data_IF_739532696590
#
_entry.id   IF_739532696590
#
_cell.length_a   1.000
_cell.length_b   1.000
_cell.length_c   1.000
_cell.angle_alpha   90.00
_cell.angle_beta   90.00
_cell.angle_gamma   90.00
#
_symmetry.space_group_name_H-M   'P 1'
#
loop_
_entity.id
_entity.type
_entity.pdbx_description
1 polymer ?
#
# COMPACT_ATOMS: atom_id res chain seq x y z
N UNK A 1 15.36 12.92 11.87
CA UNK A 1 15.32 12.20 12.27
C UNK A 1 16.84 12.01 12.56
N UNK A 2 17.78 12.84 11.66
CA UNK A 2 19.05 11.90 11.24
C UNK A 2 20.06 10.37 11.23
N UNK A 3 20.07 10.34 12.81
CA UNK A 3 20.90 9.43 12.98
C UNK A 3 19.85 8.50 13.53
N UNK A 4 18.46 8.10 13.44
CA UNK A 4 17.81 6.84 13.59
C UNK A 4 16.96 6.36 12.83
N UNK A 5 16.88 7.51 11.30
CA UNK A 5 16.17 7.03 10.39
C UNK A 5 16.93 5.25 9.78
N UNK A 6 16.26 4.42 9.94
CA UNK A 6 16.61 3.01 9.02
C UNK A 6 16.55 3.15 7.78
N UNK A 7 15.45 3.13 7.58
CA UNK A 7 15.04 3.42 5.82
C UNK A 7 14.89 5.12 5.55
N UNK A 8 15.35 5.53 3.94
CA UNK A 8 15.13 6.77 3.67
C UNK A 8 13.79 6.91 3.04
N UNK A 9 13.01 7.99 3.21
CA UNK A 9 11.88 8.71 2.32
C UNK A 9 11.58 8.22 1.00
N UNK A 10 10.72 7.42 0.98
CA UNK A 10 10.24 7.02 -0.34
C UNK A 10 10.89 5.40 -1.00
N UNK A 11 11.43 4.38 0.11
CA UNK A 11 12.45 3.42 0.25
C UNK A 11 11.71 2.03 0.77
N UNK A 12 10.85 2.83 1.57
CA UNK A 12 9.49 1.64 2.04
C UNK A 12 8.16 2.23 2.34
N UNK A 13 7.03 1.11 2.60
CA UNK A 13 6.26 1.75 2.77
C UNK A 13 5.28 2.36 4.30
N UNK A 14 6.60 1.94 5.13
CA UNK A 14 6.45 3.01 6.27
C UNK A 14 7.63 3.53 6.77
N UNK A 15 7.72 4.92 7.81
CA UNK A 15 8.78 5.27 8.11
C UNK A 15 9.46 4.66 9.54
N UNK A 16 11.16 4.14 9.04
CA UNK A 16 11.47 3.41 10.52
C UNK A 16 12.53 4.04 11.35
N UNK A 17 11.88 4.15 12.33
CA UNK A 17 12.90 4.79 13.67
C UNK A 17 13.44 4.18 14.12
N UNK A 18 15.03 3.93 14.70
CA UNK A 18 15.07 3.23 15.43
C UNK A 18 15.52 3.58 17.10
N UNK A 19 14.66 2.53 18.05
CA UNK A 19 14.50 2.50 19.13
C UNK A 19 16.14 3.12 19.70
N UNK A 20 16.68 4.24 20.43
CA UNK A 20 18.14 4.35 21.16
C UNK A 20 17.90 3.81 22.53
N UNK A 21 18.61 2.65 22.85
CA UNK A 21 18.35 2.52 24.40
C UNK A 21 19.45 4.12 25.46
N UNK A 22 18.44 4.57 26.50
CA UNK A 22 18.70 5.51 27.07
C UNK A 22 20.19 5.23 27.96
N UNK A 23 21.24 5.79 27.32
CA UNK A 23 22.67 6.02 28.26
C UNK A 23 24.05 5.39 27.28
N UNK A 24 24.47 6.00 26.92
CA UNK A 24 25.99 5.59 26.94
C UNK A 24 26.66 5.47 25.28
N UNK A 25 27.71 5.82 25.12
CA UNK A 25 28.05 6.15 23.43
C UNK A 25 28.18 4.58 23.21
N UNK A 26 28.01 3.26 24.03
CA UNK A 26 27.98 2.09 23.15
C UNK A 26 26.66 1.73 22.67
N UNK A 27 25.48 2.04 23.63
CA UNK A 27 24.24 1.65 23.19
C UNK A 27 23.65 1.63 21.93
N UNK A 28 24.26 2.79 20.87
CA UNK A 28 23.39 2.73 19.73
C UNK A 28 23.85 1.18 18.85
N UNK A 29 25.25 0.69 18.99
CA UNK A 29 25.49 -0.99 18.41
C UNK A 29 24.72 -1.95 18.76
N UNK A 30 24.36 -1.60 20.31
CA UNK A 30 23.22 -2.76 20.77
C UNK A 30 21.95 -2.14 20.55
N UNK A 31 21.53 -1.20 19.41
CA UNK A 31 19.95 -0.91 19.52
C UNK A 31 19.67 -2.15 18.39
N UNK A 32 18.39 -2.67 18.48
CA UNK A 32 18.20 -3.70 17.64
C UNK A 32 16.36 -3.46 17.02
N UNK A 33 16.36 -2.92 18.06
CA UNK A 33 14.14 -2.55 17.86
C UNK A 33 13.63 -1.09 16.84
N UNK A 34 12.41 -1.00 16.50
CA UNK A 34 12.52 0.02 15.83
C UNK A 34 11.23 0.48 15.97
N UNK A 35 10.42 2.07 16.21
CA UNK A 35 8.91 2.13 15.70
C UNK A 35 9.12 2.50 14.12
N UNK A 36 7.91 2.35 13.87
CA UNK A 36 7.62 2.06 12.53
C UNK A 36 6.67 3.19 12.61
N UNK A 37 6.10 4.02 11.51
CA UNK A 37 5.39 5.09 11.36
C UNK A 37 4.51 5.26 10.11
N UNK A 38 3.39 5.16 9.40
CA UNK A 38 2.50 5.61 8.53
C UNK A 38 1.40 6.59 8.66
N UNK A 39 0.87 7.18 7.67
CA UNK A 39 -0.41 7.55 7.48
C UNK A 39 -0.94 7.76 6.39
N UNK A 40 -2.32 7.03 6.17
CA UNK A 40 -2.85 6.38 5.57
C UNK A 40 -4.67 7.29 5.51
N UNK A 41 -4.88 7.82 4.17
CA UNK A 41 -6.69 8.00 3.80
C UNK A 41 -6.97 7.95 2.49
N UNK A 42 -7.57 6.59 2.31
CA UNK A 42 -8.53 6.16 0.62
C UNK A 42 -9.56 7.92 1.00
N UNK A 43 -9.29 8.81 0.71
CA UNK A 43 -10.44 9.65 0.68
C UNK A 43 -11.61 9.39 -0.31
N UNK A 44 -11.33 9.14 -1.71
CA UNK A 44 -12.45 8.51 -2.30
C UNK A 44 -13.25 7.32 -2.02
N UNK A 45 -12.86 6.51 -1.48
CA UNK A 45 -13.29 5.38 -1.13
C UNK A 45 -14.58 5.91 -0.01
N UNK A 46 -13.76 6.76 1.05
CA UNK A 46 -14.59 7.28 1.92
C UNK A 46 -15.77 8.32 1.49
N UNK A 47 -15.28 8.75 0.55
CA UNK A 47 -16.68 9.91 -0.40
C UNK A 47 -18.07 8.56 -1.14
N UNK A 48 -16.87 7.49 -1.21
CA UNK A 48 -18.20 6.40 -2.22
C UNK A 48 -19.16 5.97 -1.10
N UNK A 49 -18.77 5.43 -0.04
CA UNK A 49 -18.78 4.46 0.82
C UNK A 49 -18.17 4.79 2.40
N UNK A 50 -18.90 5.57 3.34
CA UNK A 50 -17.76 6.49 4.31
C UNK A 50 -17.33 4.66 5.27
N UNK A 51 -18.46 4.17 5.34
CA UNK A 51 -17.77 3.21 6.52
C UNK A 51 -16.61 2.21 5.58
N UNK A 52 -16.67 1.72 4.15
CA UNK A 52 -15.82 0.96 3.20
C UNK A 52 -14.23 1.65 3.84
N UNK A 53 -14.41 3.11 3.60
CA UNK A 53 -13.39 3.46 2.77
C UNK A 53 -12.51 4.04 4.25
N UNK A 54 -13.34 3.43 5.59
CA UNK A 54 -12.92 4.04 7.00
C UNK A 54 -12.61 2.74 7.47
N UNK A 55 -12.85 1.24 6.83
CA UNK A 55 -12.26 0.29 7.31
C UNK A 55 -10.18 0.63 6.11
N UNK A 56 -10.89 0.78 4.80
CA UNK A 56 -9.60 0.65 4.50
C UNK A 56 -8.42 1.28 4.63
N UNK A 57 -8.12 2.40 5.35
CA UNK A 57 -7.51 3.56 6.24
C UNK A 57 -6.91 2.53 6.96
N UNK A 58 -7.49 2.02 7.97
CA UNK A 58 -6.67 1.46 8.98
C UNK A 58 -6.00 0.19 8.22
N UNK A 59 -7.19 -0.82 7.45
CA UNK A 59 -6.11 -2.15 6.60
C UNK A 59 -4.91 -1.54 5.75
N UNK A 60 -4.72 -0.41 5.21
CA UNK A 60 -3.39 0.05 4.18
C UNK A 60 -2.62 0.72 5.33
N UNK A 61 -3.21 1.02 6.45
CA UNK A 61 -1.65 1.31 7.50
C UNK A 61 -1.16 -0.02 8.02
N UNK A 62 -2.07 -0.71 8.68
CA UNK A 62 -1.49 -1.59 8.64
C UNK A 62 -0.79 -2.98 7.97
N UNK A 63 -1.20 -2.59 6.65
CA UNK A 63 -0.11 -3.46 5.24
C UNK A 63 1.31 -2.94 5.06
N UNK A 64 0.94 -1.16 5.27
CA UNK A 64 2.49 -0.89 4.99
C UNK A 64 2.96 -1.03 5.99
N UNK A 65 2.96 -0.94 7.16
CA UNK A 65 3.87 -1.46 8.68
C UNK A 65 4.09 -2.82 8.27
N UNK A 66 3.46 -3.62 7.83
CA UNK A 66 3.95 -4.92 7.62
C UNK A 66 4.61 -5.16 6.25
N UNK A 67 4.71 -4.09 5.26
CA UNK A 67 5.47 -4.14 4.57
C UNK A 67 7.06 -3.98 4.84
N UNK A 68 7.16 -3.57 6.05
CA UNK A 68 8.36 -2.93 6.46
C UNK A 68 8.80 -4.03 7.71
N UNK A 69 8.07 -5.48 8.06
CA UNK A 69 8.36 -6.39 8.92
C UNK A 69 7.86 -5.88 10.43
N UNK A 70 6.92 -4.42 10.49
CA UNK A 70 6.50 -3.94 11.63
C UNK A 70 5.55 -4.53 12.03
N UNK A 71 5.11 -4.76 13.41
CA UNK A 71 3.76 -5.37 14.19
C UNK A 71 2.59 -3.96 14.09
N UNK A 72 1.56 -3.93 13.41
CA UNK A 72 0.60 -3.08 14.09
C UNK A 72 0.56 -2.77 15.32
N UNK A 73 0.66 -1.65 16.05
CA UNK A 73 0.35 -1.86 17.46
C UNK A 73 -1.40 -0.84 17.77
N UNK A 74 -1.42 0.51 17.26
CA UNK A 74 -2.58 1.39 17.80
C UNK A 74 -2.69 2.54 16.74
N UNK A 75 -3.86 2.63 16.47
CA UNK A 75 -3.62 4.26 15.66
C UNK A 75 -3.64 5.42 16.30
N UNK A 76 -3.54 6.52 15.80
CA UNK A 76 -4.42 7.85 15.72
C UNK A 76 -4.96 7.96 14.79
N UNK A 77 -6.23 9.10 14.96
CA UNK A 77 -7.19 9.70 13.58
C UNK A 77 -6.98 11.00 13.61
N UNK A 78 -7.41 11.25 12.50
CA UNK A 78 -7.47 12.96 12.35
C UNK A 78 -8.50 13.06 11.06
N UNK A 79 -9.81 13.06 11.76
CA UNK A 79 -10.70 13.48 11.31
C UNK A 79 -11.56 14.36 10.58
N UNK A 80 -11.81 15.10 9.06
CA UNK A 80 -11.74 15.78 8.43
C UNK A 80 -13.08 16.01 7.89
N UNK A 81 -14.01 16.52 8.16
CA UNK A 81 -15.33 16.27 7.44
C UNK A 81 -15.82 17.49 7.32
N UNK A 82 -17.16 17.56 6.45
CA UNK A 82 -18.05 18.30 6.52
C UNK A 82 -18.56 18.93 7.59
N UNK A 83 -19.64 19.99 7.41
CA UNK A 83 -20.56 20.52 8.25
C UNK A 83 -21.56 18.80 8.68
N UNK A 84 -21.13 18.67 9.87
CA UNK A 84 -22.49 17.70 10.04
C UNK A 84 -23.64 17.93 10.55
N UNK A 85 -24.07 18.89 10.79
CA UNK A 85 -25.31 19.67 10.40
C UNK A 85 -26.45 19.29 9.49
N UNK A 86 -25.74 18.51 8.60
CA UNK A 86 -26.06 18.31 7.31
C UNK A 86 -26.40 16.69 7.36
N UNK A 87 -27.59 15.99 7.06
CA UNK A 87 -27.95 14.28 6.89
C UNK A 87 -26.51 13.81 5.89
N UNK A 88 -26.03 14.50 5.08
CA UNK A 88 -24.90 13.58 4.95
C UNK A 88 -23.52 13.69 5.11
N UNK A 89 -23.02 14.88 5.82
CA UNK A 89 -21.92 15.44 6.64
C UNK A 89 -22.01 14.43 7.56
N UNK A 90 -23.33 14.15 8.35
CA UNK A 90 -23.31 13.21 9.40
C UNK A 90 -23.40 12.19 9.32
N UNK A 91 -23.83 11.76 8.37
CA UNK A 91 -23.82 9.97 7.86
C UNK A 91 -22.33 9.59 7.64
N UNK A 92 -21.12 10.76 6.53
CA UNK A 92 -20.39 10.38 6.33
C UNK A 92 -19.37 10.23 7.70
N UNK A 93 -19.71 11.28 8.34
CA UNK A 93 -18.54 11.12 9.51
C UNK A 93 -19.13 9.48 10.71
N UNK A 94 -20.12 9.65 10.50
CA UNK A 94 -20.37 8.43 11.49
C UNK A 94 -19.98 7.06 10.99
N UNK A 95 -20.43 6.90 9.37
CA UNK A 95 -20.37 5.77 8.72
C UNK A 95 -18.73 5.48 8.84
N UNK A 96 -17.62 6.76 8.63
CA UNK A 96 -16.33 6.48 8.43
C UNK A 96 -15.94 5.62 10.13
N UNK A 97 -16.46 6.92 11.09
CA UNK A 97 -16.00 5.87 12.21
C UNK A 97 -16.54 4.72 12.68
N UNK A 98 -17.32 4.33 11.77
CA UNK A 98 -17.84 2.96 12.23
C UNK A 98 -17.00 1.79 11.90
N UNK A 99 -16.48 2.70 10.19
CA UNK A 99 -15.89 1.43 9.58
C UNK A 99 -14.37 1.44 10.62
N UNK A 100 -13.64 2.78 10.68
CA UNK A 100 -12.42 2.82 11.49
C UNK A 100 -12.47 1.44 13.59
N UNK A 101 -13.45 1.75 13.28
CA UNK A 101 -13.78 0.85 15.07
C UNK A 101 -14.00 -0.31 14.31
N UNK A 102 -14.53 -0.82 13.26
CA UNK A 102 -14.63 -1.96 12.53
C UNK A 102 -13.12 -2.43 12.29
N UNK A 103 -12.61 -2.32 11.53
CA UNK A 103 -11.25 -2.54 11.14
C UNK A 103 -10.26 -2.30 12.39
N UNK A 104 -10.32 -1.79 13.62
CA UNK A 104 -9.28 -1.28 14.79
C UNK A 104 -9.68 -3.05 15.61
N UNK A 105 -11.06 -3.03 15.88
CA UNK A 105 -11.38 -4.68 16.51
C UNK A 105 -10.53 -5.64 15.58
N UNK A 106 -10.86 -5.55 14.58
CA UNK A 106 -10.29 -6.89 13.29
C UNK A 106 -8.82 -7.11 13.34
N UNK A 107 -8.02 -5.68 13.56
CA UNK A 107 -6.50 -6.09 13.16
C UNK A 107 -6.16 -5.68 14.86
N UNK A 108 -6.67 -5.71 16.04
CA UNK A 108 -6.41 -5.40 16.94
C UNK A 108 -5.61 -4.24 17.57
N UNK A 109 -5.78 -3.04 16.45
CA UNK A 109 -4.98 -1.76 16.61
C UNK A 109 -5.88 -0.84 16.83
N UNK A 110 -5.53 -0.65 18.89
CA UNK A 110 -7.06 0.16 19.46
C UNK A 110 -6.52 1.56 18.69
N UNK A 111 -7.50 2.76 18.68
CA UNK A 111 -7.27 3.91 18.76
C UNK A 111 -6.89 4.71 20.33
N UNK A 112 -5.54 5.43 20.15
CA UNK A 112 -4.99 6.08 21.56
C UNK A 112 -5.46 7.06 21.54
N UNK A 113 -5.76 7.87 20.58
CA UNK A 113 -6.15 9.16 20.51
C UNK A 113 -6.21 9.96 19.34
N UNK A 114 -6.59 11.35 19.23
CA UNK A 114 -7.11 11.59 17.63
C UNK A 114 -7.19 13.28 18.12
N UNK A 115 -7.58 13.88 16.61
CA UNK A 115 -8.32 15.21 16.38
C UNK A 115 -9.66 14.71 15.52
N UNK A 116 -10.34 15.75 15.52
CA UNK A 116 -11.98 16.18 14.65
C UNK A 116 -11.65 17.94 14.40
N UNK A 117 -11.39 17.37 13.10
CA UNK A 117 -12.19 19.15 12.09
C UNK A 117 -13.19 18.88 11.65
N UNK A 118 -14.09 19.77 11.77
CA UNK A 118 -15.79 19.75 11.54
C UNK A 118 -15.40 20.96 10.36
N UNK A 119 -16.83 21.09 9.53
CA UNK A 119 -17.36 22.66 8.96
C UNK A 119 -15.83 22.65 7.93
N UNK A 120 -15.10 21.84 6.98
CA UNK A 120 -14.40 22.05 6.61
C UNK A 120 -15.28 21.83 4.91
N UNK A 121 -15.37 23.57 4.68
CA UNK A 121 -16.16 23.63 3.64
C UNK A 121 -15.73 24.77 2.65
N UNK A 122 -15.38 25.43 1.37
CA UNK A 122 -15.65 25.95 0.70
C UNK A 122 -16.57 27.00 0.36
N UNK A 123 -17.07 28.59 0.74
CA UNK A 123 -17.74 29.47 0.44
C UNK A 123 -17.39 29.89 -1.31
N UNK A 124 -18.10 29.56 -2.13
CA UNK A 124 -18.00 29.84 -3.49
C UNK A 124 -18.16 31.32 -3.33
N UNK A 125 -18.03 31.91 -4.70
CA UNK A 125 -18.30 32.73 -5.32
C UNK A 125 -20.37 33.35 -5.09
N UNK A 126 -20.49 31.98 -5.98
CA UNK A 126 -22.14 32.27 -5.89
C UNK A 126 -22.89 31.99 -4.62
N UNK A 127 -21.83 32.14 -3.37
CA UNK A 127 -22.70 31.53 -1.91
C UNK A 127 -22.67 30.62 -1.55
N UNK A 128 -22.58 29.22 -2.58
CA UNK A 128 -23.38 27.98 -1.93
C UNK A 128 -21.55 27.57 -1.40
N UNK A 129 -21.94 26.49 -0.26
CA UNK A 129 -20.63 25.87 0.58
C UNK A 129 -20.61 24.55 -0.45
N UNK A 130 -19.05 24.66 -0.65
CA UNK A 130 -18.78 23.04 -1.50
C UNK A 130 -17.82 22.73 -0.21
N UNK A 131 -18.28 21.19 0.49
CA UNK A 131 -17.72 20.33 1.33
C UNK A 131 -16.50 19.68 0.86
N UNK A 132 -15.14 19.57 1.63
CA UNK A 132 -14.85 18.89 1.38
C UNK A 132 -14.92 17.65 1.15
N UNK A 133 -14.09 16.43 0.20
CA UNK A 133 -14.39 15.25 0.71
C UNK A 133 -13.94 14.73 2.36
N UNK A 134 -14.52 13.69 2.99
CA UNK A 134 -14.55 13.25 4.02
C UNK A 134 -12.78 12.76 4.05
N UNK A 135 -12.45 12.85 5.14
CA UNK A 135 -11.10 12.54 4.84
C UNK A 135 -10.45 12.26 6.71
N UNK A 136 -11.05 10.91 6.93
CA UNK A 136 -10.28 10.13 8.16
C UNK A 136 -9.02 9.55 8.00
N UNK A 137 -7.99 10.85 8.08
CA UNK A 137 -6.59 10.49 8.06
C UNK A 137 -6.22 9.29 9.59
N UNK A 138 -5.67 8.27 9.12
CA UNK A 138 -5.13 7.35 9.90
C UNK A 138 -3.53 7.43 10.15
N UNK A 139 -3.09 7.80 11.36
CA UNK A 139 -1.87 7.61 11.96
C UNK A 139 -1.49 6.18 12.49
N UNK A 140 -0.67 5.47 12.15
CA UNK A 140 -0.47 4.22 12.35
C UNK A 140 1.12 4.27 13.24
N UNK A 141 1.25 3.49 14.01
CA UNK A 141 2.64 3.18 14.58
C UNK A 141 2.35 1.77 15.03
N UNK A 142 4.26 0.98 14.34
CA UNK A 142 4.34 -0.61 14.63
C UNK A 142 5.50 -0.10 15.16
N UNK A 143 5.39 -1.89 15.72
CA UNK A 143 7.42 -2.33 16.68
C UNK A 143 7.72 -3.08 15.69
N UNK A 144 9.15 -2.69 15.02
CA UNK A 144 9.65 -3.58 14.57
C UNK A 144 10.98 -4.35 15.69
N UNK A 145 10.85 -5.81 15.51
CA UNK A 145 11.53 -6.34 16.98
C UNK A 145 13.09 -6.57 16.43
N UNK A 146 12.86 -6.84 15.08
CA UNK A 146 14.70 -6.90 15.01
C UNK A 146 14.73 -6.01 13.52
N UNK A 147 15.58 -5.18 13.60
CA UNK A 147 16.76 -4.08 13.31
C UNK A 147 17.05 -4.94 11.42
N UNK A 148 17.77 -5.95 11.69
CA UNK A 148 18.00 -7.23 10.63
C UNK A 148 17.14 -7.62 9.80
N UNK A 149 15.90 -7.45 10.16
CA UNK A 149 15.00 -7.69 9.45
C UNK A 149 13.63 -6.67 9.04
N UNK A 150 14.43 -5.24 8.48
CA UNK A 150 13.93 -4.26 7.88
C UNK A 150 13.71 -5.05 6.03
N UNK A 151 12.58 -4.86 5.71
CA UNK A 151 12.72 -4.66 4.25
C UNK A 151 11.95 -3.18 3.72
N UNK A 152 12.26 -3.40 2.60
CA UNK A 152 12.06 -2.01 1.69
C UNK A 152 11.44 -2.61 0.32
N UNK A 153 10.92 -1.42 -0.76
CA UNK A 153 9.46 -1.85 -1.39
C UNK A 153 10.90 -2.08 -3.08
N UNK A 154 12.05 -1.42 -2.56
CA UNK A 154 13.20 -1.52 -4.02
C UNK A 154 13.47 -3.23 -3.86
N UNK A 155 13.21 -3.76 -5.11
CA UNK A 155 13.66 -5.20 -5.90
C UNK A 155 15.49 -4.96 -5.51
N UNK A 156 16.16 -5.76 -5.05
CA UNK A 156 17.35 -6.45 -4.16
C UNK A 156 18.08 -7.23 -5.19
N UNK A 157 17.74 -8.13 -6.14
CA UNK A 157 18.72 -9.05 -7.06
C UNK A 157 18.07 -9.47 -8.22
N UNK A 158 18.55 -9.19 -9.37
CA UNK A 158 17.83 -9.93 -10.88
C UNK A 158 17.68 -11.38 -10.44
N UNK A 159 17.10 -11.81 -11.20
CA UNK A 159 16.24 -13.70 -10.24
C UNK A 159 15.44 -13.83 -9.53
N UNK A 160 15.00 -12.41 -8.56
CA UNK A 160 14.33 -12.75 -7.77
C UNK A 160 12.87 -12.96 -8.32
N UNK A 161 11.82 -14.00 -7.80
CA UNK A 161 10.76 -14.33 -8.00
C UNK A 161 10.10 -12.93 -7.64
N UNK A 162 8.92 -12.59 -8.53
CA UNK A 162 7.79 -11.54 -7.94
C UNK A 162 6.37 -12.26 -7.84
N UNK A 163 6.09 -11.94 -6.23
CA UNK A 163 4.91 -12.46 -6.11
C UNK A 163 3.57 -11.90 -5.74
N UNK A 164 2.81 -11.99 -5.66
CA UNK A 164 1.24 -10.86 -4.99
C UNK A 164 1.07 -12.13 -4.19
N UNK A 165 1.15 -11.72 -3.15
CA UNK A 165 -0.02 -11.85 -1.87
C UNK A 165 -1.25 -11.18 -1.97
N UNK A 166 -2.35 -11.89 -1.44
CA UNK A 166 -3.83 -11.44 -0.75
C UNK A 166 -4.77 -12.06 -2.50
N UNK A 167 -5.61 -11.32 -2.84
CA UNK A 167 -6.55 -11.52 -3.61
C UNK A 167 -6.39 -11.59 -5.03
N UNK A 168 -6.15 -12.59 -6.03
CA UNK A 168 -5.56 -12.95 -7.10
C UNK A 168 -5.53 -12.04 -7.44
N UNK A 169 -4.73 -12.00 -8.71
CA UNK A 169 -5.07 -11.21 -10.42
C UNK A 169 -6.24 -12.82 -10.84
N UNK A 170 -7.30 -12.08 -11.16
CA UNK A 170 -7.92 -12.59 -11.90
C UNK A 170 -9.11 -11.96 -13.06
N UNK A 171 -9.43 -13.07 -13.88
CA UNK A 171 -10.51 -12.36 -14.71
C UNK A 171 -11.97 -11.89 -14.49
N UNK A 172 -12.67 -12.53 -13.06
CA UNK A 172 -13.35 -12.79 -12.48
C UNK A 172 -13.83 -11.36 -11.76
N UNK A 173 -14.74 -11.21 -11.36
CA UNK A 173 -15.49 -10.31 -10.69
C UNK A 173 -14.81 -10.68 -9.01
N UNK A 174 -14.14 -9.96 -8.47
CA UNK A 174 -13.86 -10.54 -7.26
C UNK A 174 -14.38 -8.71 -6.31
N UNK A 175 -15.60 -8.84 -5.19
CA UNK A 175 -15.88 -7.95 -4.68
C UNK A 175 -14.57 -6.89 -4.05
N UNK A 176 -13.39 -7.96 -3.46
CA UNK A 176 -12.49 -7.26 -3.12
C UNK A 176 -11.84 -6.38 -3.66
N UNK A 177 -11.75 -6.39 -5.04
CA UNK A 177 -10.62 -5.97 -5.85
C UNK A 177 -11.71 -4.83 -7.30
N UNK A 178 -11.56 -3.81 -7.03
CA UNK A 178 -12.01 -2.95 -8.12
C UNK A 178 -11.34 -1.65 -8.49
N UNK A 179 -11.85 -1.33 -10.05
CA UNK A 179 -11.56 0.18 -10.20
C UNK A 179 -12.29 1.33 -9.97
N UNK A 180 -13.57 0.62 -8.64
CA UNK A 180 -14.47 2.01 -7.82
C UNK A 180 -13.60 2.60 -7.38
N UNK A 181 -13.43 4.19 -7.59
CA UNK A 181 -13.10 5.31 -6.75
C UNK A 181 -11.42 5.01 -6.67
N UNK A 182 -11.04 4.45 -7.95
CA UNK A 182 -9.36 4.01 -8.49
C UNK A 182 -9.21 5.76 -8.44
N UNK A 183 -7.23 5.72 -8.11
CA UNK A 183 -6.34 6.92 -9.05
C UNK A 183 -6.98 6.68 -10.64
N UNK A 184 -6.73 5.37 -11.13
CA UNK A 184 -6.59 5.31 -12.60
C UNK A 184 -8.54 5.62 -13.02
N UNK A 185 -9.73 5.54 -12.62
CA UNK A 185 -10.59 5.96 -12.74
C UNK A 185 -10.63 7.74 -13.13
N UNK A 186 -10.14 8.54 -11.65
CA UNK A 186 -9.63 9.59 -11.54
C UNK A 186 -9.23 10.28 -12.04
N UNK A 187 -7.76 9.90 -12.56
CA UNK A 187 -6.91 10.29 -13.31
C UNK A 187 -7.02 10.54 -14.78
N UNK A 188 -7.17 9.07 -15.04
CA UNK A 188 -7.65 8.88 -16.95
C UNK A 188 -8.89 9.35 -17.47
N UNK A 189 -9.81 8.91 -16.61
CA UNK A 189 -11.62 9.46 -16.73
C UNK A 189 -12.30 10.67 -16.24
N UNK A 190 -11.51 10.96 -15.36
CA UNK A 190 -12.53 12.50 -14.83
C UNK A 190 -13.63 11.86 -13.37
N UNK A 191 -13.29 10.63 -13.37
CA UNK A 191 -14.70 9.81 -13.04
C UNK A 191 -14.37 9.72 -11.49
N UNK A 192 -15.45 9.66 -10.25
CA UNK A 192 -15.51 9.30 -8.90
C UNK A 192 -16.67 8.56 -8.99
N UNK A 193 -16.58 7.05 -8.80
CA UNK A 193 -17.97 6.35 -9.21
C UNK A 193 -17.87 5.44 -8.63
N UNK A 194 -18.52 4.14 -8.52
CA UNK A 194 -19.12 2.96 -8.01
C UNK A 194 -19.20 2.80 -6.63
N UNK A 195 -18.53 1.76 -7.27
CA UNK A 195 -18.63 0.94 -5.09
C UNK A 195 -17.08 0.26 -4.73
N UNK A 196 -16.41 0.89 -3.32
CA UNK A 196 -15.47 0.89 -2.94
C UNK A 196 -15.75 -0.33 -2.63
N UNK A 197 -14.34 -1.41 -2.78
CA UNK A 197 -13.72 -2.92 -2.54
C UNK A 197 -14.55 -3.46 -0.57
N UNK A 198 -14.87 -5.01 -0.90
CA UNK A 198 -15.11 -5.33 0.28
C UNK A 198 -13.55 -5.58 0.89
N UNK A 199 -13.67 -5.07 1.88
CA UNK A 199 -12.55 -4.90 3.16
C UNK A 199 -12.74 -6.01 4.01
N UNK A 200 -12.12 -7.41 3.66
CA UNK A 200 -11.90 -8.09 4.34
C UNK A 200 -11.13 -8.49 5.19
N UNK A 201 -11.08 -7.78 6.58
CA UNK A 201 -10.32 -8.15 7.35
C UNK A 201 -9.65 -9.48 7.95
N UNK A 202 -10.59 -10.38 7.38
CA UNK A 202 -9.41 -12.03 7.82
C UNK A 202 -8.62 -11.82 6.78
N UNK A 203 -8.44 -11.93 5.71
CA UNK A 203 -7.60 -11.64 4.90
C UNK A 203 -6.49 -11.23 4.78
N UNK A 204 -7.16 -9.49 5.52
CA UNK A 204 -5.41 -8.95 5.49
C UNK A 204 -4.85 -8.80 6.47
N UNK A 205 -5.80 -9.76 8.06
CA UNK A 205 -5.14 -10.35 9.08
C UNK A 205 -4.03 -11.33 8.59
N UNK A 206 -4.69 -12.74 7.78
CA UNK A 206 -3.59 -13.68 7.50
C UNK A 206 -2.16 -13.60 6.56
N UNK A 207 -2.45 -12.26 5.75
CA UNK A 207 -1.89 -12.02 4.62
C UNK A 207 -0.50 -11.16 5.25
N UNK A 208 -0.84 -9.90 6.17
CA UNK A 208 -0.21 -9.06 7.03
C UNK A 208 0.74 -10.18 8.21
N UNK A 209 -0.09 -10.98 8.86
CA UNK A 209 1.04 -11.92 9.51
C UNK A 209 1.87 -12.83 8.83
N UNK A 210 1.19 -13.59 7.97
CA UNK A 210 2.10 -14.12 7.04
C UNK A 210 3.17 -13.11 6.48
N UNK A 211 3.73 -11.97 5.80
CA UNK A 211 4.36 -11.28 5.41
C UNK A 211 5.65 -11.38 6.47
N UNK A 212 5.15 -10.69 7.83
CA UNK A 212 5.96 -10.27 8.83
C UNK A 212 6.27 -11.60 9.48
N UNK A 213 5.92 -12.75 9.43
CA UNK A 213 6.83 -13.54 9.47
C UNK A 213 7.59 -14.09 8.23
N UNK A 214 7.38 -14.11 7.30
CA UNK A 214 8.12 -14.36 6.07
C UNK A 214 9.44 -13.43 6.61
N UNK A 215 9.27 -12.21 6.72
CA UNK A 215 10.20 -11.24 6.32
C UNK A 215 11.25 -11.54 7.94
N UNK A 216 10.61 -11.84 8.76
CA UNK A 216 11.34 -12.65 10.09
C UNK A 216 12.30 -13.61 10.26
N UNK A 217 11.72 -14.80 9.09
CA UNK A 217 12.48 -15.74 8.68
C UNK A 217 13.65 -15.59 7.55
N UNK A 218 14.03 -14.07 6.97
CA UNK A 218 14.70 -13.77 5.61
C UNK A 218 14.40 -14.84 4.28
N UNK A 219 13.14 -14.87 3.80
CA UNK A 219 12.64 -15.16 3.61
C UNK A 219 12.02 -14.65 2.01
N UNK A 220 11.95 -13.14 2.60
CA UNK A 220 11.73 -12.40 1.03
C UNK A 220 12.56 -11.51 0.98
N UNK A 221 13.26 -10.56 0.16
CA UNK A 221 14.22 -9.64 0.14
C UNK A 221 13.73 -8.22 0.02
N UNK A 222 12.28 -8.12 -0.45
CA UNK A 222 11.35 -6.63 -0.80
C UNK A 222 10.00 -7.34 -0.61
N UNK A 223 8.89 -5.51 0.01
CA UNK A 223 7.81 -5.97 0.10
C UNK A 223 7.11 -4.85 -0.29
N UNK A 224 6.07 -4.53 -0.62
CA UNK A 224 5.23 -3.17 -0.93
C UNK A 224 3.64 -3.42 -1.36
N UNK A 225 2.98 -2.67 -0.96
CA UNK A 225 1.55 -3.01 -1.10
C UNK A 225 1.47 -1.98 -2.32
N UNK A 226 0.20 -2.93 -2.86
CA UNK A 226 -0.81 -2.49 -3.94
C UNK A 226 -1.81 -1.15 -3.22
N UNK A 227 -1.31 -0.12 -3.71
CA UNK A 227 -2.42 0.73 -3.21
C UNK A 227 -2.91 1.45 -4.23
N UNK A 228 -3.04 3.08 -4.85
CA UNK A 228 -3.03 3.99 -6.05
C UNK A 228 -2.80 3.58 -6.71
N UNK A 229 -3.38 3.14 -7.96
CA UNK A 229 -3.16 2.68 -9.46
C UNK A 229 -2.87 1.33 -9.35
N UNK A 230 -2.46 0.55 -8.45
CA UNK A 230 -2.44 -1.02 -8.55
C UNK A 230 -1.28 -1.53 -8.58
N UNK A 231 -1.46 -2.86 -9.30
CA UNK A 231 -0.58 -3.41 -9.82
C UNK A 231 0.59 -2.94 -10.75
N UNK A 232 0.02 -2.21 -11.72
CA UNK A 232 0.98 -1.73 -12.57
C UNK A 232 1.98 -0.54 -11.97
N UNK A 233 1.10 0.44 -11.28
CA UNK A 233 1.64 1.35 -10.12
C UNK A 233 3.18 0.76 -9.28
N UNK A 234 2.57 -0.25 -8.76
CA UNK A 234 3.42 -0.42 -7.63
C UNK A 234 4.71 -1.42 -8.32
N UNK A 235 4.55 -2.18 -9.63
CA UNK A 235 5.70 -2.61 -9.40
C UNK A 235 6.68 -1.74 -10.56
N UNK A 236 5.94 -0.53 -10.94
CA UNK A 236 6.56 0.94 -11.63
C UNK A 236 7.61 1.00 -10.48
N UNK A 237 6.80 1.50 -9.49
CA UNK A 237 8.05 2.04 -8.04
C UNK A 237 8.94 1.26 -7.73
N UNK A 238 8.52 0.22 -7.49
CA UNK A 238 9.39 -1.09 -7.17
C UNK A 238 10.73 -0.93 -8.24
N UNK A 239 10.82 -0.85 -9.37
CA UNK A 239 11.54 -0.69 -10.48
C UNK A 239 12.22 0.16 -10.60
N UNK A 240 11.76 1.33 -10.07
CA UNK A 240 12.22 3.22 -10.03
C UNK A 240 13.14 3.30 -8.47
N UNK A 241 12.67 2.70 -7.30
CA UNK A 241 13.89 2.58 -6.37
C UNK A 241 14.41 1.64 -6.12
N UNK A 242 15.03 0.65 -6.97
CA UNK A 242 15.90 -0.31 -7.89
C UNK A 242 16.56 0.06 -8.49
N UNK A 243 16.20 0.48 -9.80
CA UNK A 243 17.14 0.68 -11.13
C UNK A 243 16.90 -0.68 -11.28
N UNK A 244 16.04 -1.56 -11.16
CA UNK A 244 16.17 -2.93 -11.70
C UNK A 244 14.83 -3.42 -12.50
N UNK A 245 14.58 -3.71 -13.71
CA UNK A 245 13.92 -4.19 -14.59
C UNK A 245 12.78 -5.39 -13.78
N UNK A 246 11.88 -5.60 -14.29
CA UNK A 246 10.63 -6.70 -14.04
C UNK A 246 10.06 -7.31 -15.29
N UNK A 247 10.13 -8.85 -14.87
CA UNK A 247 9.02 -9.35 -16.51
C UNK A 247 7.90 -9.88 -15.35
N UNK A 248 6.82 -9.74 -16.01
CA UNK A 248 5.68 -10.30 -15.04
C UNK A 248 4.49 -10.85 -16.33
N UNK A 249 4.07 -11.61 -16.09
CA UNK A 249 3.41 -12.70 -17.06
C UNK A 249 1.68 -12.48 -16.12
N UNK A 250 0.70 -11.94 -16.55
CA UNK A 250 -0.72 -11.61 -16.11
C UNK A 250 -1.43 -13.35 -16.54
N UNK A 251 -2.54 -13.36 -15.49
CA UNK A 251 -3.27 -14.66 -15.82
C UNK A 251 -3.82 -14.19 -17.05
N UNK A 252 -3.59 -15.59 -18.12
CA UNK A 252 -4.80 -15.68 -19.19
C UNK A 252 -6.25 -15.35 -18.65
N UNK A 253 -7.17 -14.80 -19.61
CA UNK A 253 -8.56 -14.98 -19.40
C UNK A 253 -9.17 -13.47 -20.51
N UNK A 254 -10.37 -13.50 -20.56
CA UNK A 254 -11.24 -12.68 -20.98
C UNK A 254 -11.84 -11.04 -20.37
N UNK A 255 -10.99 -11.10 -18.98
CA UNK A 255 -11.03 -9.95 -18.31
C UNK A 255 -10.50 -8.87 -18.81
N UNK A 256 -10.91 -7.61 -17.93
CA UNK A 256 -10.63 -6.24 -18.58
C UNK A 256 -9.21 -5.86 -18.20
N UNK A 257 -8.08 -5.81 -19.27
CA UNK A 257 -7.02 -5.30 -18.96
C UNK A 257 -6.66 -4.13 -17.51
N UNK A 258 -7.60 -3.04 -18.00
CA UNK A 258 -7.20 -2.00 -17.26
C UNK A 258 -7.44 -2.43 -15.35
N UNK A 259 -8.71 -3.66 -15.65
CA UNK A 259 -8.73 -4.07 -14.00
C UNK A 259 -7.63 -5.00 -13.50
N UNK A 260 -7.29 -5.59 -14.19
CA UNK A 260 -5.64 -6.73 -14.04
C UNK A 260 -4.52 -5.52 -13.71
N UNK A 261 -4.74 -4.14 -14.35
CA UNK A 261 -3.22 -3.60 -14.10
C UNK A 261 -3.61 -2.75 -13.08
N UNK A 262 -4.75 -1.80 -13.31
CA UNK A 262 -5.47 -0.51 -12.05
C UNK A 262 -6.34 -0.98 -11.11
N UNK A 263 -7.10 -2.21 -10.90
CA UNK A 263 -7.80 -2.17 -9.65
C UNK A 263 -6.73 -1.98 -8.59
N UNK A 264 -7.90 -1.58 -7.45
CA UNK A 264 -7.02 -1.57 -5.69
C UNK A 264 -8.40 -2.00 -5.02
N UNK A 265 -7.38 -2.76 -4.08
CA UNK A 265 -8.63 -3.88 -2.98
C UNK A 265 -7.39 -5.13 -2.69
N UNK A 266 -8.11 -5.45 -2.18
CA UNK A 266 -7.76 -7.16 -1.79
C UNK A 266 -6.79 -7.34 -0.89
N UNK A 267 -6.21 -6.65 0.17
CA UNK A 267 -5.28 -6.83 0.93
C UNK A 267 -3.77 -7.54 0.11
N UNK A 268 -3.70 -6.60 -1.28
CA UNK A 268 -2.91 -7.19 -1.71
C UNK A 268 -1.26 -6.56 -1.53
N UNK A 269 0.03 -7.39 -1.89
CA UNK A 269 1.02 -7.55 -1.16
C UNK A 269 2.02 -7.50 -2.35
N UNK A 270 2.66 -7.10 -3.00
CA UNK A 270 4.10 -7.75 -4.04
C UNK A 270 5.34 -8.16 -2.98
N UNK A 271 6.04 -8.83 -3.21
CA UNK A 271 7.12 -9.56 -2.70
C UNK A 271 8.22 -9.59 -3.47
N UNK A 272 9.70 -9.63 -3.24
CA UNK A 272 10.82 -10.22 -4.20
C UNK A 272 11.00 -11.66 -3.28
N UNK A 273 11.21 -12.94 -3.85
CA UNK A 273 11.94 -13.96 -3.39
C UNK A 273 12.91 -14.18 -4.05
N UNK A 274 14.00 -14.67 -3.36
CA UNK A 274 15.37 -14.65 -3.42
C UNK A 274 14.86 -15.81 -3.95
N UNK A 275 16.04 -17.08 -5.43
CA UNK A 275 16.08 -18.23 -5.64
C UNK A 275 16.71 -19.26 -4.63
N UNK A 276 17.53 -18.62 -3.35
CA UNK A 276 17.72 -19.69 -2.38
C UNK A 276 16.66 -19.88 -1.56
N UNK A 277 15.51 -19.01 -1.67
CA UNK A 277 14.62 -19.09 -0.37
C UNK A 277 13.61 -19.78 -1.64
N UNK A 278 12.99 -19.66 -2.36
CA UNK A 278 11.68 -20.33 -3.29
C UNK A 278 11.28 -22.24 -2.35
N UNK A 279 12.58 -22.91 -1.92
CA UNK A 279 11.50 -23.84 -1.44
C UNK A 279 11.14 -23.83 0.22
N UNK A 280 11.65 -22.82 0.63
CA UNK A 280 11.28 -22.21 2.05
C UNK A 280 10.49 -21.26 2.05
N UNK A 281 10.19 -20.62 1.04
CA UNK A 281 8.94 -19.94 0.71
C UNK A 281 7.92 -20.90 0.71
N UNK A 282 7.67 -21.60 -0.42
CA UNK A 282 6.81 -22.72 -0.51
C UNK A 282 5.91 -23.44 0.84
N UNK A 283 7.22 -24.26 1.46
CA UNK A 283 6.88 -24.36 2.91
C UNK A 283 6.22 -23.64 3.59
N UNK A 284 6.15 -22.46 3.77
CA UNK A 284 5.98 -21.64 4.59
C UNK A 284 4.55 -21.22 3.85
N UNK A 285 4.27 -21.02 2.96
CA UNK A 285 2.76 -20.87 2.22
C UNK A 285 1.67 -22.35 2.79
N UNK A 286 2.75 -23.29 2.69
CA UNK A 286 1.57 -24.81 2.63
C UNK A 286 1.88 -25.18 4.09
N UNK A 287 2.41 -24.61 5.16
CA UNK A 287 2.15 -24.19 6.57
C UNK A 287 0.88 -23.04 6.96
N UNK A 288 1.07 -22.24 6.32
CA UNK A 288 -0.13 -21.41 6.53
C UNK A 288 -1.28 -22.06 6.41
N UNK A 289 -1.57 -22.60 4.71
CA UNK A 289 -2.73 -23.33 5.08
C UNK A 289 -3.43 -24.45 5.46
N UNK A 290 -2.32 -25.30 6.00
CA UNK A 290 -2.49 -26.09 6.79
C UNK A 290 -2.87 -25.98 8.14
N UNK A 291 -2.45 -24.21 8.74
CA UNK A 291 -2.61 -23.90 10.04
C UNK A 291 -4.33 -23.03 9.73
N UNK A 292 -4.92 -23.31 8.74
CA UNK A 292 -5.64 -22.69 8.12
C UNK A 292 -5.86 -21.36 8.12
N UNK A 293 -5.03 -20.65 7.82
CA UNK A 293 -4.77 -19.46 7.23
C UNK A 293 -4.94 -18.80 5.36
N UNK A 294 -6.03 -18.57 5.46
CA UNK A 294 -6.27 -17.94 3.70
C UNK A 294 -4.49 -17.04 3.53
N UNK A 295 -3.55 -17.03 2.83
CA UNK A 295 -2.89 -16.96 2.15
C UNK A 295 -2.83 -17.02 0.86
N UNK A 296 -3.56 -16.59 -0.13
CA UNK A 296 -3.29 -16.38 -1.26
C UNK A 296 -2.09 -15.99 -1.97
N UNK A 297 -1.19 -16.43 -2.74
CA UNK A 297 -0.26 -16.45 -3.24
C UNK A 297 -0.03 -16.88 -5.14
N UNK A 298 0.45 -16.04 -5.51
CA UNK A 298 0.32 -15.94 -7.40
C UNK A 298 1.79 -15.30 -7.67
N UNK A 299 2.91 -16.24 -8.00
CA UNK A 299 3.92 -15.99 -8.82
C UNK A 299 3.60 -15.35 -9.76
N UNK A 300 4.06 -13.83 -9.83
CA UNK A 300 3.56 -13.41 -11.26
C UNK A 300 5.00 -13.20 -12.81
N UNK A 301 6.50 -12.99 -12.05
CA UNK A 301 7.40 -13.50 -12.58
C UNK A 301 8.96 -13.05 -12.18
N UNK A 302 9.70 -12.19 -12.58
CA UNK A 302 11.06 -12.02 -12.52
C UNK A 302 11.51 -10.97 -12.02
N UNK A 303 12.62 -10.25 -11.15
CA UNK A 303 12.55 -8.92 -11.06
C UNK A 303 14.15 -9.27 -12.34
N UNK A 304 14.37 -8.53 -13.19
CA UNK A 304 15.39 -8.58 -14.25
C UNK A 304 16.27 -7.52 -13.67
N UNK A 305 17.59 -7.90 -15.07
CA UNK A 305 18.52 -7.08 -14.48
C UNK A 305 18.61 -5.80 -15.93
N UNK A 306 17.67 -5.90 -16.40
CA UNK A 306 17.47 -5.00 -17.49
C UNK A 306 16.64 -3.60 -16.86
N UNK A 307 16.99 -2.55 -17.36
CA UNK A 307 16.42 -1.32 -17.27
C UNK A 307 14.61 -1.01 -17.45
N UNK A 308 13.99 -2.17 -17.79
CA UNK A 308 12.16 -1.55 -18.35
C UNK A 308 11.75 -2.61 -17.51
N UNK A 309 10.38 -2.32 -17.24
CA UNK A 309 9.06 -3.09 -16.73
C UNK A 309 8.34 -3.36 -17.60
N UNK A 310 8.32 -4.65 -17.80
CA UNK A 310 7.58 -5.36 -19.06
C UNK A 310 6.31 -6.14 -18.09
N UNK A 311 5.00 -5.96 -18.78
CA UNK A 311 4.27 -7.01 -18.60
C UNK A 311 3.47 -7.65 -19.63
N UNK A 312 3.47 -8.86 -19.53
CA UNK A 312 2.90 -9.48 -20.64
C UNK A 312 1.43 -10.56 -20.48
N UNK A 313 0.90 -10.87 -21.38
CA UNK A 313 -0.48 -11.79 -21.13
C UNK A 313 -0.51 -12.90 -22.43
N UNK A 314 -0.35 -14.15 -21.66
CA UNK A 314 -0.03 -15.05 -22.86
C UNK A 314 1.56 -15.07 -24.04
N UNK A 315 2.12 -14.45 -23.41
CA UNK A 315 2.95 -14.04 -24.53
C UNK A 315 2.82 -12.76 -25.21
N UNK A 316 1.83 -11.81 -25.17
CA UNK A 316 2.10 -10.92 -25.98
C UNK A 316 2.06 -9.67 -24.92
N UNK A 317 2.86 -9.01 -25.23
CA UNK A 317 3.51 -7.36 -24.75
C UNK A 317 2.20 -6.95 -24.45
N UNK A 318 1.94 -6.37 -23.10
CA UNK A 318 1.08 -5.33 -22.97
C UNK A 318 2.06 -3.94 -22.13
N UNK A 319 2.56 -3.77 -21.34
CA UNK A 319 3.59 -2.98 -21.23
C UNK A 319 4.77 -2.91 -20.96
N UNK A 320 6.07 -2.00 -21.91
CA UNK A 320 7.06 -2.22 -22.08
C UNK A 320 7.47 -0.44 -21.79
N UNK A 321 8.27 -0.45 -20.61
CA UNK A 321 8.81 1.16 -20.21
C UNK A 321 10.08 0.98 -19.95
N UNK A 322 10.66 2.10 -20.20
CA UNK A 322 12.40 2.42 -19.67
C UNK A 322 11.95 2.64 -18.07
N UNK A 323 12.60 2.30 -17.25
CA UNK A 323 12.40 2.72 -15.96
C UNK A 323 12.62 4.24 -15.67
N UNK A 324 13.59 4.61 -16.41
CA UNK A 324 14.11 6.39 -16.75
C UNK A 324 13.03 7.33 -17.25
N UNK A 325 12.16 6.95 -18.28
CA UNK A 325 11.16 7.28 -18.43
C UNK A 325 9.68 7.11 -17.29
N UNK A 326 9.70 6.32 -16.44
CA UNK A 326 8.90 5.95 -15.22
C UNK A 326 9.34 7.25 -14.67
N UNK A 327 10.50 7.06 -13.85
CA UNK A 327 11.01 8.10 -12.50
C UNK A 327 10.71 9.87 -13.13
N UNK A 328 11.42 9.54 -14.28
CA UNK A 328 11.01 11.01 -15.32
C UNK A 328 9.72 11.77 -15.01
N UNK A 329 8.63 10.66 -15.53
CA UNK A 329 7.08 11.20 -15.36
C UNK A 329 6.73 11.34 -14.18
N UNK A 330 7.29 9.84 -13.45
CA UNK A 330 7.02 10.73 -11.82
C UNK A 330 7.68 11.43 -11.07
N UNK A 331 9.02 12.20 -10.65
CA UNK A 331 9.90 13.12 -10.27
C UNK A 331 9.63 14.25 -10.65
N UNK A 332 9.23 14.66 -12.19
CA UNK A 332 8.25 16.00 -12.88
C UNK A 332 7.21 16.21 -13.10
N UNK A 333 6.17 15.86 -12.30
CA UNK A 333 5.37 16.06 -12.25
C UNK A 333 4.93 17.21 -11.29
N UNK A 334 5.24 17.48 -10.41
CA UNK A 334 4.84 18.57 -9.64
C UNK A 334 5.74 19.46 -10.19
N UNK A 335 7.24 19.17 -10.30
CA UNK A 335 8.21 20.44 -10.72
C UNK A 335 7.15 20.82 -11.92
N UNK A 336 7.00 20.33 -13.28
CA UNK A 336 6.39 20.80 -14.40
C UNK A 336 5.14 21.67 -14.23
N UNK A 337 4.38 21.12 -12.92
CA UNK A 337 2.88 21.98 -12.85
C UNK A 337 3.40 23.26 -12.20
N UNK A 338 4.21 23.06 -11.47
CA UNK A 338 5.23 24.18 -11.00
C UNK A 338 5.92 25.63 -11.98
N UNK A 339 5.78 25.08 -12.88
CA UNK A 339 6.15 26.13 -14.36
C UNK A 339 7.87 25.83 -14.27
N UNK A 340 8.71 24.64 -13.57
CA UNK A 340 10.04 24.76 -13.41
C UNK A 340 10.39 24.26 -15.14
N UNK A 341 11.31 25.04 -15.82
CA UNK A 341 11.99 24.89 -16.98
C UNK A 341 12.84 23.53 -16.47
N UNK A 342 12.13 21.97 -17.40
CA UNK A 342 12.58 20.91 -17.36
C UNK A 342 12.75 20.65 -18.87
N UNK A 343 14.22 19.93 -18.89
CA UNK A 343 14.44 18.94 -20.10
C UNK A 343 13.22 18.39 -20.90
N UNK A 344 13.28 18.80 -22.02
CA UNK A 344 12.28 17.20 -22.63
C UNK A 344 12.33 16.24 -22.50
N UNK A 345 11.67 15.24 -22.07
CA UNK A 345 11.74 13.80 -21.95
C UNK A 345 11.91 13.48 -23.48
N UNK A 346 13.61 12.66 -23.36
CA UNK A 346 13.61 11.72 -24.42
C UNK A 346 12.48 10.57 -24.87
#
# INVERSE_FOLDING_TARGET
>A
VQANTVVLPGGADAAVVRLRPQQGAGAMAKATRAVAAVVDCPNRWVALDPERGGMAAVAEAARNLSCVGAEPLAITDNLNFPSPETPTGYWQLAMACRGLATACKGLDTPVTGGNVSLYNETRLPDGRMQPIHPTPVVGMVGLVHDLAHVTGLAWQEAGDAIWLLGAPLAAGADERVTLAGTSYLECIHGQLTGRPPVIDLALERSVQAFLRQAISQGLVASAHDLSDGGLAVAAAECCMASGLGAHLELPAGDGRLDHLLFAEGGARILVSVPPAQTVAWQQALDQASSAGHDVPAQCLGVVAAGADLSMSQAGIPLVELPIDQLRTTFEQAIPRRMGADLPPTA
#
